data_IF_678803747542
#
_entry.id   IF_678803747542
#
_cell.length_a   1.000
_cell.length_b   1.000
_cell.length_c   1.000
_cell.angle_alpha   90.00
_cell.angle_beta   90.00
_cell.angle_gamma   90.00
#
_symmetry.space_group_name_H-M   'P 1'
#
loop_
_entity.id
_entity.type
_entity.pdbx_description
1 polymer ?
#
# COMPACT_ATOMS: atom_id res chain seq x y z
N UNK A 1 15.60 -2.32 2.01
CA UNK A 1 16.30 -2.20 3.28
C UNK A 1 16.94 -3.48 3.50
N UNK A 2 16.55 -4.93 2.90
CA UNK A 2 17.60 -6.19 2.67
C UNK A 2 18.71 -6.15 1.52
N UNK A 3 18.52 -5.07 0.49
CA UNK A 3 19.28 -5.16 -0.23
C UNK A 3 20.31 -3.76 -0.30
N UNK A 4 20.28 -3.71 1.01
CA UNK A 4 21.55 -2.65 1.81
C UNK A 4 22.58 -3.88 2.68
N UNK A 5 22.52 -4.95 2.83
CA UNK A 5 23.71 -5.81 3.38
C UNK A 5 24.52 -6.22 2.16
N UNK A 6 25.09 -7.32 2.42
CA UNK A 6 26.04 -8.08 1.97
C UNK A 6 25.46 -9.02 1.27
N UNK A 7 25.14 -9.98 0.53
CA UNK A 7 24.31 -10.94 -0.60
C UNK A 7 24.51 -11.96 0.72
N UNK A 8 25.47 -12.37 1.15
CA UNK A 8 25.88 -13.67 1.94
C UNK A 8 25.00 -13.25 3.64
N UNK A 9 24.58 -12.31 3.76
CA UNK A 9 23.41 -11.93 5.18
C UNK A 9 22.26 -11.51 4.98
N UNK A 10 21.57 -11.26 3.64
CA UNK A 10 20.76 -11.32 3.12
C UNK A 10 19.27 -12.18 3.07
N UNK A 11 19.52 -13.23 3.58
CA UNK A 11 18.86 -14.33 3.97
C UNK A 11 18.58 -14.81 5.15
N UNK A 12 19.84 -14.31 6.11
CA UNK A 12 19.66 -14.34 8.02
C UNK A 12 19.04 -12.62 7.95
N UNK A 13 19.31 -11.73 7.40
CA UNK A 13 18.34 -10.51 7.44
C UNK A 13 16.93 -10.81 7.37
N UNK A 14 16.32 -11.47 6.03
CA UNK A 14 14.79 -12.04 5.88
C UNK A 14 14.31 -12.74 6.91
N UNK A 15 15.08 -13.48 7.48
CA UNK A 15 14.67 -14.19 8.93
C UNK A 15 13.88 -13.14 9.87
N UNK A 16 14.77 -12.61 10.14
CA UNK A 16 15.32 -12.14 11.27
C UNK A 16 13.63 -10.79 11.12
N UNK A 17 13.46 -10.53 9.99
CA UNK A 17 12.26 -8.96 9.63
C UNK A 17 11.22 -10.11 9.59
N UNK A 18 11.17 -11.02 9.19
CA UNK A 18 10.38 -11.94 9.23
C UNK A 18 9.06 -12.49 10.73
N UNK A 19 10.57 -12.24 11.66
CA UNK A 19 9.80 -12.51 13.45
C UNK A 19 9.64 -11.39 13.80
N UNK A 20 10.41 -10.51 13.35
CA UNK A 20 10.32 -9.17 14.23
C UNK A 20 9.19 -7.91 13.71
N UNK A 21 9.35 -7.95 12.38
CA UNK A 21 8.45 -7.07 11.54
C UNK A 21 6.12 -7.34 12.42
N UNK A 22 6.07 -5.96 12.32
CA UNK A 22 4.25 -6.52 13.08
C UNK A 22 3.98 -5.37 11.73
N UNK A 23 4.29 -4.40 11.04
CA UNK A 23 3.54 -3.39 10.04
C UNK A 23 3.75 -2.69 9.52
N UNK A 24 3.68 -2.34 8.18
CA UNK A 24 4.44 -1.54 7.43
C UNK A 24 3.19 -0.30 6.64
N UNK A 25 3.26 0.61 7.22
CA UNK A 25 2.55 1.94 6.52
C UNK A 25 3.51 2.83 5.48
N UNK A 26 2.88 2.45 4.35
CA UNK A 26 3.38 3.38 2.96
C UNK A 26 2.13 4.50 2.78
N UNK A 27 2.59 5.61 2.99
CA UNK A 27 1.74 7.04 2.83
C UNK A 27 2.51 7.56 1.78
N UNK A 28 1.25 8.06 0.75
CA UNK A 28 1.20 9.24 -0.48
C UNK A 28 0.10 10.15 -0.19
N UNK A 29 0.81 11.58 -0.21
CA UNK A 29 -0.39 12.72 0.13
C UNK A 29 -0.55 13.30 -1.04
N UNK A 30 -2.21 13.41 -1.38
CA UNK A 30 -2.55 13.24 -2.66
C UNK A 30 -3.25 14.90 -2.42
N UNK A 31 -2.93 16.02 -3.30
CA UNK A 31 -3.99 17.28 -3.18
C UNK A 31 -5.26 17.07 -3.08
N UNK A 32 -6.38 17.44 -2.35
CA UNK A 32 -7.17 17.84 -2.05
C UNK A 32 -8.21 18.46 -3.37
N UNK A 33 -9.31 17.92 -3.57
CA UNK A 33 -9.98 18.81 -4.98
C UNK A 33 -11.30 19.88 -4.35
N UNK A 34 -11.97 20.41 -4.25
CA UNK A 34 -12.94 21.14 -3.66
C UNK A 34 -12.91 21.24 -2.13
N UNK A 35 -11.89 21.81 -1.35
CA UNK A 35 -11.90 21.35 -0.41
C UNK A 35 -13.35 22.19 0.72
N UNK A 36 -14.13 21.41 1.80
CA UNK A 36 -14.94 22.22 2.31
C UNK A 36 -14.20 23.02 3.15
N UNK A 37 -15.04 24.15 3.36
CA UNK A 37 -14.71 25.05 4.39
C UNK A 37 -14.02 24.47 5.98
N UNK A 38 -12.48 25.29 6.02
CA UNK A 38 -12.20 24.59 6.76
C UNK A 38 -10.95 23.51 6.82
N UNK A 39 -11.22 22.58 5.64
CA UNK A 39 -10.16 21.96 4.65
C UNK A 39 -9.22 22.07 3.96
N UNK A 40 -8.18 22.31 4.02
CA UNK A 40 -6.79 22.88 3.37
C UNK A 40 -5.95 21.28 2.40
N UNK A 41 -5.00 21.84 1.49
CA UNK A 41 -4.55 21.56 1.25
C UNK A 41 -4.07 19.42 0.43
N UNK A 42 -3.56 18.67 1.55
CA UNK A 42 -3.54 16.93 1.36
C UNK A 42 -4.02 15.92 1.79
N UNK A 43 -4.39 15.09 1.28
CA UNK A 43 -5.04 14.33 1.71
C UNK A 43 -3.91 12.81 2.24
N UNK A 44 -4.23 11.96 2.75
CA UNK A 44 -3.51 11.05 2.54
C UNK A 44 -3.97 9.63 2.45
N UNK A 45 -3.12 9.29 1.16
CA UNK A 45 -3.61 7.63 0.79
C UNK A 45 -2.63 7.13 1.42
N UNK A 46 -3.06 5.68 2.16
CA UNK A 46 -1.96 5.01 2.89
C UNK A 46 -2.24 3.50 2.16
N UNK A 47 -1.20 2.79 1.94
CA UNK A 47 -1.13 1.17 1.81
C UNK A 47 -0.47 0.34 3.11
N UNK A 48 -1.21 -0.19 3.65
CA UNK A 48 -1.38 -0.96 4.84
C UNK A 48 -0.80 -2.67 4.80
N UNK A 49 0.48 -3.14 5.35
CA UNK A 49 0.60 -4.48 5.40
C UNK A 49 1.10 -4.87 6.46
N UNK A 50 0.07 -6.02 6.99
CA UNK A 50 0.01 -6.26 8.80
C UNK A 50 1.03 -7.54 8.49
N UNK A 51 1.85 -7.67 9.24
CA UNK A 51 2.81 -9.25 9.46
C UNK A 51 2.02 -10.45 9.94
N UNK A 52 1.25 -11.36 9.12
CA UNK A 52 0.56 -12.20 9.05
C UNK A 52 1.25 -13.30 9.22
N UNK A 53 1.07 -14.73 9.75
CA UNK A 53 2.06 -15.77 9.89
C UNK A 53 2.19 -16.39 7.95
N UNK A 54 1.37 -15.91 7.27
CA UNK A 54 1.12 -16.20 5.60
C UNK A 54 2.22 -14.56 5.22
N UNK A 55 2.24 -13.90 5.92
CA UNK A 55 2.69 -12.82 4.68
C UNK A 55 4.72 -12.62 5.54
N UNK A 56 4.77 -13.25 6.83
CA UNK A 56 6.00 -13.53 7.51
C UNK A 56 6.46 -14.83 6.49
N UNK A 57 6.14 -15.86 6.11
CA UNK A 57 6.34 -16.77 5.28
C UNK A 57 6.61 -16.73 4.29
N UNK A 58 6.04 -15.58 3.37
CA UNK A 58 6.59 -14.79 2.37
C UNK A 58 7.77 -14.23 2.25
N UNK A 59 8.24 -13.19 3.17
CA UNK A 59 9.08 -12.56 3.98
C UNK A 59 10.32 -13.32 3.76
N UNK A 60 10.15 -14.64 4.83
CA UNK A 60 11.17 -15.52 4.86
C UNK A 60 11.90 -16.02 4.07
N UNK A 61 11.02 -16.47 2.82
CA UNK A 61 11.19 -17.39 1.86
C UNK A 61 11.45 -16.18 0.27
N UNK A 62 11.40 -15.09 0.59
CA UNK A 62 12.06 -13.70 -0.56
C UNK A 62 11.23 -13.76 -1.61
N UNK A 63 9.89 -14.23 -1.30
CA UNK A 63 8.78 -14.01 -2.15
C UNK A 63 7.99 -12.98 -2.00
N UNK A 64 8.82 -11.52 -2.38
CA UNK A 64 8.28 -10.52 -1.81
C UNK A 64 7.22 -10.12 -2.78
N UNK A 65 7.25 -10.42 -4.41
CA UNK A 65 6.33 -10.38 -5.38
C UNK A 65 4.63 -10.70 -4.96
N UNK A 66 4.59 -11.74 -3.76
CA UNK A 66 3.55 -12.45 -3.20
C UNK A 66 2.95 -11.35 -2.17
N UNK A 67 3.05 -10.52 -2.02
CA UNK A 67 3.30 -9.62 -0.67
C UNK A 67 1.98 -8.58 -1.18
N UNK A 68 1.81 -8.61 -2.62
CA UNK A 68 0.72 -7.38 -3.05
C UNK A 68 -0.21 -7.79 -2.79
N UNK A 69 -0.71 -9.30 -3.39
CA UNK A 69 -1.64 -10.30 -3.42
C UNK A 69 -2.21 -10.98 -1.88
N UNK A 70 -1.49 -10.59 -0.94
CA UNK A 70 -1.63 -10.55 0.51
C UNK A 70 -2.43 -9.28 0.88
N UNK A 71 -2.00 -7.96 0.72
CA UNK A 71 -2.62 -7.14 1.07
C UNK A 71 -4.09 -6.86 0.59
N UNK A 72 -3.82 -7.16 -1.10
CA UNK A 72 -5.13 -7.30 -1.91
C UNK A 72 -6.71 -8.01 -0.76
N UNK A 73 -6.17 -9.36 -0.61
CA UNK A 73 -7.09 -10.20 0.34
C UNK A 73 -7.25 -9.69 1.44
N UNK A 74 -6.05 -9.48 2.57
CA UNK A 74 -6.00 -8.91 3.51
C UNK A 74 -6.92 -8.14 4.62
N UNK A 75 -7.90 -7.68 3.81
CA UNK A 75 -8.90 -6.69 4.43
C UNK A 75 -8.89 -6.44 5.44
N UNK A 76 -9.52 -8.21 5.83
CA UNK A 76 -10.42 -8.41 7.03
C UNK A 76 -9.17 -7.90 8.72
N UNK A 77 -8.05 -8.35 8.06
CA UNK A 77 -6.90 -8.60 8.94
C UNK A 77 -6.09 -6.19 9.12
N UNK A 78 -6.94 -5.72 8.17
CA UNK A 78 -6.42 -4.16 8.18
C UNK A 78 -5.70 -3.96 7.20
N UNK A 79 -5.48 -4.70 6.41
CA UNK A 79 -4.83 -4.48 4.65
C UNK A 79 -5.68 -3.59 4.08
N UNK A 80 -4.85 -3.19 3.62
CA UNK A 80 -5.31 -1.87 2.18
C UNK A 80 -4.27 -1.71 1.37
N UNK A 81 -4.32 -2.37 -0.04
CA UNK A 81 -3.71 -1.58 -1.00
C UNK A 81 -3.50 0.28 -1.32
N UNK A 82 -2.47 0.58 -1.70
CA UNK A 82 -2.59 1.78 -2.07
C UNK A 82 -3.72 2.57 -3.05
N UNK A 83 -4.16 1.39 -4.40
CA UNK A 83 -5.17 1.41 -4.71
C UNK A 83 -6.23 2.03 -4.47
N UNK A 84 -6.51 0.94 -3.47
CA UNK A 84 -8.22 0.37 -2.62
C UNK A 84 -8.52 2.30 -1.96
N UNK A 85 -7.27 2.84 -1.19
CA UNK A 85 -6.91 4.15 -0.75
C UNK A 85 -7.58 5.24 -1.27
N UNK A 86 -6.87 5.14 -2.65
CA UNK A 86 -6.73 6.47 -3.80
C UNK A 86 -8.49 5.82 -4.47
N UNK A 87 -9.12 4.69 -4.31
CA UNK A 87 -10.02 4.60 -5.14
C UNK A 87 -11.43 5.42 -4.33
N UNK A 88 -11.08 5.09 -2.99
CA UNK A 88 -11.99 5.52 -1.98
C UNK A 88 -11.73 7.01 -2.12
N UNK A 89 -11.09 8.09 -1.68
CA UNK A 89 -10.60 9.11 -1.67
C UNK A 89 -11.31 9.92 -2.77
N UNK A 90 -11.21 9.14 -4.28
CA UNK A 90 -12.04 9.22 -5.41
C UNK A 90 -13.44 9.56 -5.35
N UNK A 91 -14.27 8.22 -5.05
CA UNK A 91 -15.32 7.83 -5.27
C UNK A 91 -15.47 9.45 -3.93
N UNK A 92 -15.17 9.43 -2.86
CA UNK A 92 -15.52 10.19 -1.99
C UNK A 92 -15.65 11.93 -2.15
N UNK A 93 -15.12 12.22 -3.15
CA UNK A 93 -14.80 13.89 -3.82
C UNK A 93 -13.64 14.41 -2.86
N UNK A 94 -12.87 13.59 -2.22
CA UNK A 94 -11.38 14.15 -1.98
C UNK A 94 -10.81 14.58 -2.66
N UNK A 95 -10.12 13.80 -3.48
CA UNK A 95 -8.84 13.90 -5.08
C UNK A 95 -9.58 13.57 -6.06
N UNK A 96 -8.93 14.64 -7.20
CA UNK A 96 -9.10 14.21 -8.28
C UNK A 96 -8.79 12.81 -8.78
N UNK A 97 -9.72 12.46 -9.73
CA UNK A 97 -9.31 11.27 -10.59
C UNK A 97 -8.22 11.31 -11.25
N UNK A 98 -7.44 12.57 -12.13
CA UNK A 98 -5.97 13.00 -12.38
C UNK A 98 -4.72 12.63 -11.57
N UNK A 99 -5.07 13.78 -10.28
CA UNK A 99 -4.42 13.59 -8.98
C UNK A 99 -4.14 11.80 -8.32
N UNK A 100 -5.21 11.43 -8.33
CA UNK A 100 -5.14 9.82 -7.97
C UNK A 100 -4.65 8.90 -8.88
N UNK A 101 -4.39 9.16 -10.24
CA UNK A 101 -3.51 8.35 -11.19
C UNK A 101 -2.47 8.77 -11.46
N UNK A 102 -1.96 9.87 -11.03
CA UNK A 102 -0.41 10.21 -10.67
C UNK A 102 0.03 9.84 -9.81
N UNK A 103 -0.78 9.11 -8.83
CA UNK A 103 0.39 8.71 -7.41
C UNK A 103 -0.17 6.95 -7.57
N UNK A 104 -1.17 6.81 -8.20
CA UNK A 104 -1.34 5.16 -8.38
C UNK A 104 0.23 4.41 -8.82
N UNK A 105 0.25 3.24 -8.12
CA UNK A 105 1.60 2.31 -8.32
C UNK A 105 1.02 1.28 -9.41
N UNK A 106 -0.11 1.17 -9.52
CA UNK A 106 -0.86 0.30 -10.33
C UNK A 106 -2.25 0.67 -11.13
N UNK A 107 -2.09 1.77 -12.11
CA UNK A 107 -3.72 2.81 -12.57
C UNK A 107 -4.61 1.77 -13.04
N UNK A 108 -3.96 0.61 -13.89
CA UNK A 108 -5.10 0.42 -14.69
C UNK A 108 -6.06 -0.35 -13.41
N UNK A 109 -5.40 -0.81 -12.27
CA UNK A 109 -6.53 -1.37 -10.93
C UNK A 109 -6.81 -0.25 -10.38
N UNK A 110 -6.35 1.10 -9.69
CA UNK A 110 -7.21 1.97 -9.74
C UNK A 110 -8.53 2.14 -10.66
N UNK A 111 -7.85 2.26 -12.30
CA UNK A 111 -9.52 2.65 -13.03
C UNK A 111 -10.27 1.58 -12.59
N UNK A 112 -10.13 0.40 -12.75
CA UNK A 112 -11.49 -0.87 -12.16
C UNK A 112 -11.63 -0.23 -10.88
N UNK A 113 -11.33 0.08 -10.07
CA UNK A 113 -11.79 0.18 -8.35
C UNK A 113 -12.87 1.51 -8.85
N UNK A 114 -12.86 2.31 -9.50
CA UNK A 114 -13.71 3.70 -9.53
C UNK A 114 -14.40 3.28 -10.65
N UNK A 115 -14.64 2.19 -10.95
CA UNK A 115 -16.09 1.78 -12.24
C UNK A 115 -15.72 2.50 -13.23
N UNK A 116 -14.37 2.34 -13.79
CA UNK A 116 -14.28 2.81 -15.44
C UNK A 116 -13.75 1.27 -16.01
N UNK A 117 -14.62 0.76 -17.00
CA UNK A 117 -14.43 -0.45 -18.06
C UNK A 117 -14.22 -0.04 -19.27
#
# INVERSE_FOLDING_TARGET
>A
MVDVFPPEATDQIRVQLSGSLVAVFSQTLCRRQNPSEGQFGRVMAQEILINTPATANLIREGKTAQLYSQIQTGGEQGMQTLEKALANLVLNGDVSRAEAMGKASKPGELQRLIGEI
#
